data_IF_997829581223
#
_entry.id   IF_997829581223
#
_cell.length_a   1.000
_cell.length_b   1.000
_cell.length_c   1.000
_cell.angle_alpha   90.00
_cell.angle_beta   90.00
_cell.angle_gamma   90.00
#
_symmetry.space_group_name_H-M   'P 1'
#
loop_
_entity.id
_entity.type
_entity.pdbx_description
1 polymer ?
#
# COMPACT_ATOMS: atom_id res chain seq x y z
N UNK A 1 -95.18 -8.65 -8.77
CA UNK A 1 -93.82 -8.43 -9.41
C UNK A 1 -93.13 -7.38 -8.31
N UNK A 2 -91.99 -8.22 -7.54
CA UNK A 2 -90.74 -7.68 -6.30
C UNK A 2 -89.70 -7.90 -7.44
N UNK A 3 -89.59 -7.61 -7.65
CA UNK A 3 -88.00 -8.25 -8.52
C UNK A 3 -87.37 -6.22 -8.94
N UNK A 4 -87.45 -5.35 -9.06
CA UNK A 4 -87.20 -4.01 -9.95
C UNK A 4 -86.27 -3.26 -8.12
N UNK A 5 -86.92 -3.82 -7.22
CA UNK A 5 -86.37 -2.70 -6.05
C UNK A 5 -84.87 -3.00 -5.67
N UNK A 6 -84.19 -4.18 -5.41
CA UNK A 6 -83.18 -4.64 -5.08
C UNK A 6 -82.25 -4.16 -5.92
N UNK A 7 -82.45 -3.73 -7.31
CA UNK A 7 -81.19 -3.42 -8.33
C UNK A 7 -80.60 -2.08 -8.09
N UNK A 8 -81.22 -0.97 -7.82
CA UNK A 8 -81.16 0.44 -7.10
C UNK A 8 -80.18 0.70 -6.10
N UNK A 9 -80.29 -0.38 -5.22
CA UNK A 9 -79.36 -0.26 -3.74
C UNK A 9 -77.62 -0.47 -3.93
N UNK A 10 -77.72 -0.80 -4.79
CA UNK A 10 -76.31 -1.50 -5.07
C UNK A 10 -75.64 -1.25 -6.00
N UNK A 11 -75.77 0.36 -6.77
CA UNK A 11 -74.84 1.15 -7.56
C UNK A 11 -74.56 2.27 -6.77
N UNK A 12 -74.72 2.76 -5.52
CA UNK A 12 -74.94 3.93 -4.66
C UNK A 12 -73.77 3.26 -3.74
N UNK A 13 -72.96 1.92 -3.52
CA UNK A 13 -71.65 1.86 -2.39
C UNK A 13 -70.94 2.02 -3.45
N UNK A 14 -70.92 1.47 -4.49
CA UNK A 14 -69.80 1.23 -5.36
C UNK A 14 -68.15 2.22 -5.37
N UNK A 15 -68.72 3.29 -5.80
CA UNK A 15 -67.79 4.20 -6.00
C UNK A 15 -67.16 4.85 -4.58
N UNK A 16 -67.73 4.22 -3.33
CA UNK A 16 -67.47 5.13 -2.02
C UNK A 16 -66.26 3.79 -1.65
N UNK A 17 -66.33 2.33 -1.96
CA UNK A 17 -65.61 1.59 -1.75
C UNK A 17 -64.13 1.54 -2.63
N UNK A 18 -64.19 1.90 -4.19
CA UNK A 18 -63.00 2.54 -4.69
C UNK A 18 -62.37 3.29 -4.73
N UNK A 19 -62.80 3.89 -4.17
CA UNK A 19 -62.30 5.45 -3.43
C UNK A 19 -61.27 5.41 -2.05
N UNK A 20 -61.62 4.13 -2.11
CA UNK A 20 -61.08 3.85 -0.14
C UNK A 20 -59.50 3.06 -1.08
N UNK A 21 -60.15 2.17 -1.96
CA UNK A 21 -59.24 1.42 -2.29
C UNK A 21 -57.70 1.29 -2.78
N UNK A 22 -58.45 2.72 -3.88
CA UNK A 22 -57.37 3.56 -4.52
C UNK A 22 -56.18 4.70 -3.43
N UNK A 23 -57.12 4.96 -2.14
CA UNK A 23 -56.06 5.33 -1.29
C UNK A 23 -55.49 4.79 -0.53
N UNK A 24 -55.77 3.30 -0.10
CA UNK A 24 -54.74 2.28 0.47
C UNK A 24 -53.69 1.87 -0.51
N UNK A 25 -53.85 1.73 -1.36
CA UNK A 25 -52.78 1.73 -2.24
C UNK A 25 -51.78 2.54 -2.84
N UNK A 26 -52.51 4.19 -2.60
CA UNK A 26 -51.20 4.77 -2.89
C UNK A 26 -50.80 5.24 -1.76
N UNK A 27 -51.13 4.90 -0.55
CA UNK A 27 -50.44 4.76 0.55
C UNK A 27 -49.63 3.88 1.24
N UNK A 28 -50.41 2.36 0.45
CA UNK A 28 -48.61 1.67 0.51
C UNK A 28 -48.00 1.46 -0.50
N UNK A 29 -47.73 2.17 -1.84
CA UNK A 29 -46.90 2.76 -2.47
C UNK A 29 -45.64 3.27 -1.97
N UNK A 30 -46.55 4.54 -1.00
CA UNK A 30 -45.71 5.91 -0.97
C UNK A 30 -44.84 5.09 0.73
N UNK A 31 -44.98 3.96 0.82
CA UNK A 31 -44.82 3.67 2.33
C UNK A 31 -43.41 2.35 1.85
N UNK A 32 -44.14 1.70 0.49
CA UNK A 32 -42.62 0.78 -0.09
C UNK A 32 -41.13 1.69 -0.37
N UNK A 33 -41.65 3.17 -0.67
CA UNK A 33 -40.61 4.03 -1.53
C UNK A 33 -40.10 4.74 -0.19
N UNK A 34 -40.45 4.76 0.74
CA UNK A 34 -39.95 5.26 1.89
C UNK A 34 -38.60 4.22 2.60
N UNK A 35 -39.48 2.88 2.47
CA UNK A 35 -38.69 1.67 2.74
C UNK A 35 -37.28 1.81 2.44
N UNK A 36 -37.86 1.55 0.60
CA UNK A 36 -36.49 1.43 -0.20
C UNK A 36 -35.44 2.80 -0.18
N UNK A 37 -35.63 3.85 0.23
CA UNK A 37 -34.72 4.80 0.16
C UNK A 37 -34.29 4.63 1.84
N UNK A 38 -35.05 4.09 2.77
CA UNK A 38 -34.34 3.60 3.94
C UNK A 38 -33.32 2.98 3.79
N UNK A 39 -33.60 1.87 2.83
CA UNK A 39 -32.86 0.97 2.61
C UNK A 39 -31.69 1.43 1.57
N UNK A 40 -31.37 2.14 0.47
CA UNK A 40 -30.65 2.39 0.24
C UNK A 40 -29.74 3.33 0.98
N UNK A 41 -30.38 3.97 1.95
CA UNK A 41 -29.49 5.27 2.61
C UNK A 41 -28.59 4.36 3.43
N UNK A 42 -29.37 2.86 3.92
CA UNK A 42 -28.69 2.00 4.66
C UNK A 42 -27.54 1.29 4.63
N UNK A 43 -27.20 1.27 2.98
CA UNK A 43 -26.30 0.41 2.36
C UNK A 43 -25.60 1.64 2.30
N UNK A 44 -25.66 2.44 2.17
CA UNK A 44 -24.84 3.73 1.63
C UNK A 44 -23.75 4.29 3.29
N UNK A 45 -24.29 4.46 4.33
CA UNK A 45 -23.80 4.62 5.45
C UNK A 45 -23.18 3.15 5.97
N UNK A 46 -23.31 2.03 5.23
CA UNK A 46 -22.56 0.82 5.79
C UNK A 46 -21.10 1.12 4.74
N UNK A 47 -21.52 1.50 3.67
CA UNK A 47 -19.79 1.90 2.92
C UNK A 47 -19.08 2.94 3.47
N UNK A 48 -19.34 3.52 3.76
CA UNK A 48 -18.50 4.60 4.23
C UNK A 48 -18.06 4.14 5.37
N UNK A 49 -18.46 3.02 6.30
CA UNK A 49 -18.13 2.69 7.68
C UNK A 49 -16.81 1.46 7.30
N UNK A 50 -16.88 1.13 6.17
CA UNK A 50 -16.08 -0.27 5.50
C UNK A 50 -15.11 0.84 5.26
N UNK A 51 -15.08 1.57 4.51
CA UNK A 51 -13.92 2.33 4.18
C UNK A 51 -13.45 3.59 5.42
N UNK A 52 -13.88 3.41 6.41
CA UNK A 52 -13.42 4.31 7.98
C UNK A 52 -12.58 3.06 7.94
N UNK A 53 -13.17 2.01 8.65
CA UNK A 53 -12.29 0.89 9.21
C UNK A 53 -11.15 0.70 8.21
N UNK A 54 -10.87 0.48 6.73
CA UNK A 54 -9.89 0.55 6.22
C UNK A 54 -8.89 1.44 6.30
N UNK A 55 -9.33 2.35 6.36
CA UNK A 55 -8.09 3.94 6.24
C UNK A 55 -7.49 3.49 7.91
N UNK A 56 -8.84 3.17 9.11
CA UNK A 56 -7.82 3.42 10.24
C UNK A 56 -6.81 1.95 10.32
N UNK A 57 -6.88 0.92 9.63
CA UNK A 57 -5.73 -0.38 9.41
C UNK A 57 -5.13 -0.02 8.63
N UNK A 58 -4.74 0.75 7.93
CA UNK A 58 -3.68 1.09 6.80
C UNK A 58 -2.87 1.73 7.21
N UNK A 59 -3.77 3.18 8.22
CA UNK A 59 -2.67 4.04 8.92
C UNK A 59 -2.23 3.35 10.38
N UNK A 60 -2.63 2.59 10.78
CA UNK A 60 -1.86 1.19 12.07
C UNK A 60 -0.82 0.46 11.17
N UNK A 61 -1.04 0.35 9.82
CA UNK A 61 0.27 -0.30 9.44
C UNK A 61 1.45 0.78 9.18
N UNK A 62 1.11 2.24 8.68
CA UNK A 62 2.16 3.01 8.50
C UNK A 62 2.68 3.43 9.91
N UNK A 63 2.40 2.87 10.85
CA UNK A 63 2.77 4.09 12.39
C UNK A 63 3.58 2.19 12.67
N UNK A 64 3.35 1.04 12.61
CA UNK A 64 4.47 0.50 12.71
C UNK A 64 5.53 -0.30 11.86
N UNK A 65 5.27 1.27 10.78
CA UNK A 65 6.83 0.63 10.22
C UNK A 65 7.84 2.08 10.08
N UNK A 66 7.77 2.64 11.45
CA UNK A 66 8.29 3.81 12.64
C UNK A 66 9.25 2.83 13.65
N UNK A 67 9.25 1.63 13.51
CA UNK A 67 9.86 1.27 14.58
C UNK A 67 11.17 0.89 13.71
N UNK A 68 12.07 1.92 13.41
CA UNK A 68 13.61 1.75 13.28
C UNK A 68 13.96 0.81 14.22
N UNK A 69 14.41 -0.43 13.75
CA UNK A 69 15.09 -1.58 14.30
C UNK A 69 16.43 -0.81 14.79
N UNK A 70 16.74 -0.78 15.71
CA UNK A 70 17.98 0.03 16.94
C UNK A 70 18.87 -0.76 15.99
N UNK A 71 19.45 -0.94 15.30
CA UNK A 71 20.94 -1.42 14.88
C UNK A 71 21.84 -1.25 15.66
N UNK A 72 22.18 -2.05 17.34
CA UNK A 72 23.48 -2.07 17.06
C UNK A 72 24.43 -2.39 16.29
N UNK A 73 25.26 -1.94 15.67
CA UNK A 73 26.12 -2.67 15.24
C UNK A 73 26.85 -3.59 16.38
N UNK A 74 26.82 -5.17 16.17
CA UNK A 74 27.35 -5.88 17.28
C UNK A 74 28.48 -6.80 16.32
N UNK A 75 29.48 -6.41 16.91
CA UNK A 75 31.45 -6.53 16.60
C UNK A 75 30.98 -7.93 16.70
N UNK A 76 31.31 -9.23 16.10
CA UNK A 76 31.47 -10.27 16.28
C UNK A 76 32.67 -10.94 16.73
N UNK A 77 33.45 -11.16 17.85
CA UNK A 77 34.96 -11.51 18.31
C UNK A 77 35.58 -12.75 16.85
N UNK A 78 36.18 -12.86 16.83
CA UNK A 78 37.19 -14.11 16.22
C UNK A 78 36.78 -15.44 16.31
N UNK A 79 36.68 -15.78 17.67
CA UNK A 79 35.83 -16.92 18.11
C UNK A 79 34.97 -16.91 17.92
N UNK A 80 33.31 -15.98 18.04
CA UNK A 80 32.37 -16.31 17.07
C UNK A 80 32.23 -16.58 15.71
N UNK A 81 32.89 -15.34 14.87
CA UNK A 81 32.98 -15.93 13.27
C UNK A 81 33.63 -17.18 13.28
N UNK A 82 34.55 -18.13 13.97
CA UNK A 82 35.72 -19.32 13.85
C UNK A 82 33.76 -20.62 13.94
N UNK A 83 33.55 -20.51 14.95
CA UNK A 83 31.87 -21.24 14.85
C UNK A 83 30.74 -20.88 14.20
N UNK A 84 30.81 -20.07 13.59
CA UNK A 84 29.30 -19.43 13.26
C UNK A 84 28.74 -20.06 12.19
N UNK A 85 27.64 -20.75 12.03
CA UNK A 85 27.42 -21.48 10.54
C UNK A 85 26.50 -20.53 10.27
N UNK A 86 26.27 -19.95 8.60
CA UNK A 86 25.29 -19.39 7.76
C UNK A 86 23.84 -20.31 7.97
N UNK A 87 22.95 -19.44 7.92
CA UNK A 87 21.52 -19.79 7.85
C UNK A 87 21.18 -20.26 6.33
N UNK A 88 20.48 -21.25 5.95
CA UNK A 88 20.26 -21.41 4.34
C UNK A 88 19.70 -20.61 3.95
N UNK A 89 20.36 -20.40 2.41
CA UNK A 89 20.20 -19.51 1.17
C UNK A 89 18.23 -19.25 1.14
N UNK A 90 17.58 -20.35 1.52
CA UNK A 90 16.05 -20.58 1.49
C UNK A 90 15.43 -19.53 2.58
N UNK A 91 15.42 -19.77 3.85
CA UNK A 91 15.16 -19.13 4.70
C UNK A 91 15.50 -17.42 4.87
N UNK A 92 16.80 -17.23 4.10
CA UNK A 92 17.08 -16.00 3.66
C UNK A 92 16.29 -15.18 2.66
N UNK A 93 15.75 -16.15 1.57
CA UNK A 93 14.69 -15.54 0.79
C UNK A 93 13.41 -15.26 1.36
N UNK A 94 13.12 -16.44 1.99
CA UNK A 94 11.98 -16.29 2.96
C UNK A 94 11.82 -14.85 3.84
N UNK A 95 12.74 -15.07 4.61
CA UNK A 95 12.82 -13.43 4.89
C UNK A 95 12.79 -12.41 4.59
N UNK A 96 13.74 -12.19 3.29
CA UNK A 96 13.50 -11.25 2.22
C UNK A 96 12.55 -10.77 1.93
N UNK A 97 11.47 -11.47 1.78
CA UNK A 97 10.17 -11.35 1.11
C UNK A 97 9.52 -9.94 1.93
N UNK A 98 10.15 -9.61 3.35
CA UNK A 98 9.35 -8.91 3.72
C UNK A 98 10.46 -7.63 3.89
N UNK A 99 11.18 -7.30 2.78
CA UNK A 99 12.38 -6.13 2.37
C UNK A 99 11.48 -4.91 2.32
N UNK A 100 11.83 -3.57 2.49
CA UNK A 100 10.87 -2.84 2.27
C UNK A 100 10.79 -2.04 0.70
N UNK A 101 11.82 -2.72 -0.12
CA UNK A 101 12.46 -2.56 -1.08
C UNK A 101 10.95 -3.00 -2.27
N UNK A 102 10.87 -4.18 -1.93
CA UNK A 102 10.06 -5.61 -2.41
C UNK A 102 8.63 -4.51 -2.23
N UNK A 103 8.36 -4.76 -0.49
CA UNK A 103 7.17 -4.24 -0.26
C UNK A 103 6.10 -3.16 -0.74
N UNK A 104 7.46 -1.59 -1.78
CA UNK A 104 7.11 -0.90 -1.84
C UNK A 104 6.50 -1.41 -3.72
N UNK A 105 6.96 -2.06 -3.93
CA UNK A 105 6.49 -2.68 -5.47
C UNK A 105 5.20 -3.21 -5.82
N UNK A 106 5.41 -3.84 -4.65
CA UNK A 106 4.37 -4.64 -4.15
C UNK A 106 2.96 -3.63 -4.05
N UNK A 107 3.09 -2.71 -3.33
CA UNK A 107 2.21 -1.67 -3.08
C UNK A 107 1.62 -0.85 -4.91
N UNK A 108 3.27 -0.45 -5.33
CA UNK A 108 2.50 -0.37 -6.91
C UNK A 108 1.66 -0.79 -7.60
N UNK A 109 2.39 -2.61 -7.86
CA UNK A 109 1.68 -3.11 -8.73
C UNK A 109 -0.39 -3.61 -7.58
N UNK A 110 -0.44 -3.30 -6.30
CA UNK A 110 -1.72 -2.87 -5.78
C UNK A 110 -2.55 -1.70 -6.69
N UNK A 111 -1.49 -0.70 -6.56
CA UNK A 111 -2.38 0.91 -6.94
C UNK A 111 -2.78 0.49 -8.15
N UNK A 112 -1.71 -0.20 -9.54
CA UNK A 112 -2.16 -0.60 -10.86
C UNK A 112 -3.32 -1.36 -11.07
N UNK A 113 -3.18 -2.16 -10.18
CA UNK A 113 -4.43 -3.10 -9.94
C UNK A 113 -5.86 -2.23 -9.68
N UNK A 114 -6.02 -1.35 -8.40
CA UNK A 114 -6.98 -0.62 -8.35
C UNK A 114 -7.41 0.75 -9.79
N UNK A 115 -6.15 1.06 -10.02
CA UNK A 115 -6.76 1.75 -11.53
C UNK A 115 -7.25 1.09 -12.72
N UNK A 116 -6.79 -0.07 -12.72
CA UNK A 116 -7.56 -1.71 -13.50
C UNK A 116 -8.93 -1.21 -13.16
N UNK A 117 -9.19 -1.67 -12.08
CA UNK A 117 -10.76 -1.58 -11.34
C UNK A 117 -11.50 -0.34 -11.96
N UNK A 118 -11.02 0.55 -11.59
CA UNK A 118 -11.64 2.51 -12.03
C UNK A 118 -11.85 2.15 -13.34
N UNK A 119 -10.79 2.06 -13.93
CA UNK A 119 -10.80 2.37 -15.53
C UNK A 119 -11.94 0.89 -16.17
N UNK A 120 -12.44 0.44 -15.77
CA UNK A 120 -13.78 -0.76 -15.75
C UNK A 120 -14.61 -0.39 -15.36
N UNK A 121 -14.49 0.85 -14.51
CA UNK A 121 -16.13 1.11 -13.98
C UNK A 121 -16.36 2.68 -14.59
N UNK A 122 -15.04 3.18 -15.48
CA UNK A 122 -15.12 4.24 -16.27
C UNK A 122 -16.52 4.61 -17.11
N UNK A 123 -16.74 3.78 -17.48
CA UNK A 123 -18.25 3.93 -18.19
C UNK A 123 -19.31 4.43 -17.33
N UNK A 124 -19.40 4.02 -15.49
CA UNK A 124 -20.43 4.94 -14.99
C UNK A 124 -20.31 6.43 -15.20
N UNK A 125 -19.67 6.87 -15.59
CA UNK A 125 -19.11 8.62 -15.52
C UNK A 125 -20.54 9.17 -16.42
N UNK A 126 -20.78 8.55 -17.65
CA UNK A 126 -21.79 8.66 -18.67
C UNK A 126 -22.96 8.81 -17.69
N UNK A 127 -23.41 8.02 -16.66
CA UNK A 127 -24.66 8.51 -15.86
C UNK A 127 -24.28 9.32 -14.67
N UNK A 128 -25.07 10.35 -14.44
CA UNK A 128 -25.18 11.26 -13.49
C UNK A 128 -26.13 11.36 -12.92
N UNK A 129 -26.52 11.37 -11.90
CA UNK A 129 -27.79 11.28 -10.88
C UNK A 129 -27.81 13.14 -10.30
N UNK A 130 -28.35 13.91 -10.41
CA UNK A 130 -28.56 14.86 -9.62
C UNK A 130 -29.84 15.84 -8.78
N UNK A 131 -29.60 15.97 -7.76
CA UNK A 131 -30.41 15.80 -6.60
C UNK A 131 -30.94 17.41 -6.42
N UNK A 132 -31.46 18.26 -6.02
CA UNK A 132 -31.44 19.89 -5.84
C UNK A 132 -32.94 20.04 -4.91
N UNK A 133 -32.42 20.76 -4.27
CA UNK A 133 -33.42 21.65 -3.14
C UNK A 133 -33.24 22.91 -3.05
N UNK A 134 -34.28 23.33 -3.15
CA UNK A 134 -33.91 25.29 -2.96
C UNK A 134 -35.27 25.75 -2.56
N UNK A 135 -34.63 26.48 -1.54
CA UNK A 135 -35.39 27.19 -0.35
C UNK A 135 -35.65 28.80 -0.34
N UNK A 136 -36.44 29.30 -0.61
CA UNK A 136 -35.87 30.77 -0.53
C UNK A 136 -37.50 31.63 -1.38
N UNK A 137 -37.61 33.09 -0.93
CA UNK A 137 -38.16 33.77 -1.58
C UNK A 137 -37.88 33.95 -2.92
N UNK A 138 -38.85 33.14 -4.34
CA UNK A 138 -38.91 33.47 -5.60
C UNK A 138 -39.98 34.20 -6.00
N UNK A 139 -39.39 35.35 -6.43
CA UNK A 139 -40.37 36.68 -6.73
C UNK A 139 -40.23 36.86 -8.23
N UNK A 140 -41.07 36.98 -9.09
CA UNK A 140 -40.71 37.71 -10.28
C UNK A 140 -40.86 39.38 -10.33
N UNK A 141 -40.32 40.20 -10.86
CA UNK A 141 -40.39 41.32 -11.13
C UNK A 141 -41.48 41.57 -12.32
N UNK A 142 -42.32 42.22 -12.54
CA UNK A 142 -43.42 42.64 -13.33
C UNK A 142 -43.61 44.04 -13.43
N UNK A 143 -42.76 44.33 -15.04
CA UNK A 143 -43.18 45.86 -15.15
C UNK A 143 -44.59 45.96 -15.76
N UNK A 144 -45.31 46.65 -15.59
CA UNK A 144 -46.71 46.90 -16.36
C UNK A 144 -46.53 48.50 -16.29
N UNK A 145 -46.71 48.72 -18.20
CA UNK A 145 -46.97 49.98 -18.47
C UNK A 145 -47.80 49.85 -19.04
N UNK A 146 -48.61 50.83 -18.77
CA UNK A 146 -49.96 51.26 -19.78
C UNK A 146 -49.72 52.71 -19.88
N UNK A 147 -51.06 52.89 -20.88
CA UNK A 147 -50.85 54.33 -21.32
C UNK A 147 -51.29 55.35 -20.14
N UNK A 148 -51.90 55.09 -19.76
CA UNK A 148 -52.28 56.49 -18.44
C UNK A 148 -51.35 56.16 -16.94
N UNK A 149 -50.73 55.44 -16.77
CA UNK A 149 -49.90 55.17 -15.61
C UNK A 149 -48.10 54.84 -15.49
N UNK A 150 -47.70 55.66 -14.84
CA UNK A 150 -46.01 55.47 -15.25
C UNK A 150 -45.40 54.04 -14.88
N UNK A 151 -44.48 53.72 -15.37
CA UNK A 151 -44.17 52.26 -15.02
C UNK A 151 -43.50 52.25 -13.68
N UNK A 152 -44.64 50.87 -12.96
CA UNK A 152 -44.80 50.40 -11.77
C UNK A 152 -44.09 49.42 -11.76
N UNK A 153 -42.99 49.21 -11.02
CA UNK A 153 -42.35 47.59 -10.96
C UNK A 153 -42.73 46.85 -9.99
N UNK A 154 -43.97 45.77 -9.96
CA UNK A 154 -44.82 45.34 -8.71
C UNK A 154 -43.88 43.82 -8.49
N UNK A 155 -43.00 43.95 -7.48
CA UNK A 155 -42.44 42.37 -6.84
C UNK A 155 -43.57 41.97 -6.73
N UNK A 156 -43.79 40.28 -6.93
CA UNK A 156 -44.43 39.38 -6.48
C UNK A 156 -43.30 37.79 -5.51
N UNK A 157 -43.40 38.21 -4.81
CA UNK A 157 -42.53 37.03 -4.31
C UNK A 157 -43.16 36.25 -3.31
N UNK A 158 -43.22 35.00 -3.08
CA UNK A 158 -43.83 33.94 -1.97
C UNK A 158 -42.26 33.37 -1.61
N UNK A 159 -42.64 32.78 -0.35
CA UNK A 159 -41.22 31.71 0.10
C UNK A 159 -41.87 30.64 -0.59
N UNK A 160 -40.89 29.57 -1.48
CA UNK A 160 -41.25 28.98 -2.06
C UNK A 160 -40.11 27.36 -1.73
N UNK A 161 -40.88 26.50 -1.44
CA UNK A 161 -39.55 24.96 -1.52
C UNK A 161 -40.03 24.11 -2.55
N UNK A 162 -39.20 23.85 -3.34
CA UNK A 162 -38.45 23.45 -4.49
C UNK A 162 -37.66 22.14 -4.39
N UNK A 163 -37.99 20.90 -5.06
CA UNK A 163 -36.68 19.89 -4.89
C UNK A 163 -36.72 19.49 -6.22
N UNK A 164 -35.79 19.04 -7.29
CA UNK A 164 -35.72 18.36 -8.15
C UNK A 164 -34.66 17.13 -8.14
N UNK A 165 -35.21 16.45 -9.30
CA UNK A 165 -34.38 14.74 -9.19
C UNK A 165 -34.35 15.04 -10.73
N UNK A 166 -32.85 14.75 -11.51
CA UNK A 166 -33.01 14.14 -12.64
C UNK A 166 -32.10 13.14 -13.07
N UNK A 167 -31.85 12.91 -13.90
CA UNK A 167 -31.26 11.81 -14.21
C UNK A 167 -30.36 12.24 -15.74
N UNK A 168 -29.29 12.56 -15.68
CA UNK A 168 -28.62 12.65 -17.43
C UNK A 168 -27.86 11.45 -17.88
N UNK A 169 -27.71 11.01 -19.13
CA UNK A 169 -26.80 10.06 -19.66
C UNK A 169 -26.59 10.96 -20.76
N UNK A 170 -24.94 11.14 -21.01
CA UNK A 170 -23.98 11.42 -21.53
C UNK A 170 -22.86 11.08 -21.86
N UNK A 171 -22.81 10.21 -23.27
CA UNK A 171 -22.33 9.49 -23.56
C UNK A 171 -21.18 9.61 -24.90
N UNK A 172 -19.75 10.35 -24.37
CA UNK A 172 -19.43 10.85 -25.79
C UNK A 172 -18.90 9.61 -26.44
N UNK A 173 -19.12 10.12 -27.59
CA UNK A 173 -18.70 8.63 -28.88
C UNK A 173 -17.28 8.07 -28.63
N UNK A 174 -16.66 9.19 -28.69
CA UNK A 174 -14.81 8.76 -28.54
C UNK A 174 -14.70 7.63 -27.16
N UNK A 175 -15.22 8.04 -26.17
CA UNK A 175 -15.08 6.75 -25.10
C UNK A 175 -15.93 5.95 -25.62
N UNK A 176 -17.08 5.37 -26.04
CA UNK A 176 -17.65 3.83 -26.43
C UNK A 176 -16.49 3.24 -27.23
N UNK A 177 -15.85 4.29 -28.26
CA UNK A 177 -14.96 2.90 -28.83
C UNK A 177 -13.70 2.89 -28.43
N UNK A 178 -12.90 3.92 -27.69
CA UNK A 178 -11.78 3.58 -27.08
C UNK A 178 -12.22 2.76 -25.75
N UNK A 179 -13.09 2.53 -24.56
CA UNK A 179 -13.46 2.00 -23.45
C UNK A 179 -12.68 0.58 -23.59
N UNK A 180 -12.59 0.13 -24.59
CA UNK A 180 -12.02 -1.54 -24.27
C UNK A 180 -10.73 -1.52 -24.58
N UNK A 181 -10.29 -0.64 -25.34
CA UNK A 181 -8.38 -0.35 -25.67
C UNK A 181 -8.07 0.44 -24.44
N UNK A 182 -8.88 0.87 -23.47
CA UNK A 182 -8.50 2.01 -22.06
C UNK A 182 -8.01 0.58 -21.72
N UNK A 183 -9.09 -0.19 -21.71
CA UNK A 183 -9.23 -1.10 -20.54
C UNK A 183 -8.29 -2.77 -20.61
N UNK A 184 -7.84 -2.97 -21.74
CA UNK A 184 -6.87 -3.62 -22.34
C UNK A 184 -5.54 -3.16 -21.96
N UNK A 185 -5.33 -1.47 -21.91
CA UNK A 185 -3.96 -1.24 -21.92
C UNK A 185 -3.48 -1.22 -20.31
N UNK A 186 -4.73 -0.86 -19.78
CA UNK A 186 -4.66 -1.09 -18.50
C UNK A 186 -4.28 -2.28 -17.30
N UNK A 187 -4.68 -3.26 -18.61
CA UNK A 187 -4.08 -4.84 -17.93
C UNK A 187 -3.23 -5.19 -18.39
N UNK A 188 -2.38 -4.67 -19.43
CA UNK A 188 -0.79 -4.76 -19.96
C UNK A 188 -0.22 -3.81 -18.91
N UNK A 189 -0.32 -2.62 -18.67
CA UNK A 189 0.28 -2.05 -17.07
C UNK A 189 0.16 -2.71 -16.06
N UNK A 190 -1.25 -3.25 -15.58
CA UNK A 190 -0.54 -4.50 -14.44
C UNK A 190 0.11 -5.52 -14.78
N UNK A 191 -0.21 -6.08 -16.07
CA UNK A 191 1.06 -7.54 -16.23
C UNK A 191 2.03 -6.92 -15.81
N UNK A 192 2.44 -5.85 -16.89
CA UNK A 192 3.63 -5.40 -16.47
C UNK A 192 4.79 -5.43 -14.69
N UNK A 193 3.69 -4.88 -14.03
CA UNK A 193 3.77 -4.44 -12.64
C UNK A 193 3.95 -5.68 -11.65
N UNK A 194 3.49 -7.19 -12.42
CA UNK A 194 4.08 -8.38 -11.75
C UNK A 194 5.30 -8.53 -12.03
N UNK A 195 5.50 -8.44 -13.24
CA UNK A 195 6.64 -8.41 -13.52
C UNK A 195 8.05 -7.72 -12.98
N UNK A 196 7.75 -6.47 -13.01
CA UNK A 196 8.08 -5.57 -12.19
C UNK A 196 8.61 -5.90 -10.71
N UNK A 197 7.72 -6.46 -10.02
CA UNK A 197 7.44 -7.44 -8.82
C UNK A 197 8.46 -8.44 -8.96
N UNK A 198 8.33 -9.58 -9.70
CA UNK A 198 9.33 -10.91 -9.44
C UNK A 198 10.51 -10.27 -10.07
N UNK A 199 11.21 -9.21 -10.90
CA UNK A 199 12.51 -8.90 -11.06
C UNK A 199 13.04 -8.24 -10.11
N UNK A 200 12.28 -7.30 -9.36
CA UNK A 200 12.76 -7.23 -7.94
C UNK A 200 13.11 -7.85 -7.01
N UNK A 201 12.42 -9.22 -7.26
CA UNK A 201 12.59 -9.97 -5.69
C UNK A 201 13.93 -10.76 -6.21
N UNK A 202 14.06 -10.77 -7.71
CA UNK A 202 15.57 -11.31 -8.24
C UNK A 202 16.58 -11.03 -8.10
N UNK A 203 16.19 -9.63 -8.17
CA UNK A 203 17.18 -8.86 -7.90
C UNK A 203 17.69 -9.06 -6.05
N UNK A 204 17.26 -9.10 -5.54
CA UNK A 204 17.47 -9.14 -3.79
C UNK A 204 17.79 -10.14 -3.94
N UNK A 205 17.17 -11.21 -4.57
CA UNK A 205 18.13 -12.83 -4.55
C UNK A 205 19.48 -13.12 -4.53
N UNK A 206 19.69 -12.19 -6.03
CA UNK A 206 21.02 -11.86 -6.29
C UNK A 206 22.07 -11.31 -5.22
N UNK A 207 21.93 -10.25 -4.74
CA UNK A 207 22.07 -9.53 -3.82
C UNK A 207 22.27 -10.43 -2.53
N UNK A 208 21.98 -11.33 -2.21
CA UNK A 208 21.70 -12.21 -1.21
C UNK A 208 22.80 -12.95 -1.54
N UNK A 209 22.51 -13.54 -2.41
CA UNK A 209 23.83 -14.79 -2.77
C UNK A 209 24.76 -14.41 -2.98
N UNK A 210 25.00 -13.16 -3.77
CA UNK A 210 26.46 -12.20 -3.85
C UNK A 210 27.21 -12.27 -2.42
N UNK A 211 26.59 -11.46 -1.25
CA UNK A 211 26.91 -11.78 -0.22
C UNK A 211 27.41 -12.91 0.63
N UNK A 212 26.37 -13.77 0.72
CA UNK A 212 26.71 -15.13 1.35
C UNK A 212 27.84 -15.89 0.43
N UNK A 213 28.38 -15.81 -0.50
CA UNK A 213 28.92 -16.34 -1.15
C UNK A 213 30.57 -15.50 -1.06
N UNK A 214 30.33 -14.40 -0.58
CA UNK A 214 31.90 -13.74 -0.17
C UNK A 214 32.01 -13.89 1.21
N UNK A 215 31.11 -13.65 2.09
CA UNK A 215 30.97 -14.11 3.77
C UNK A 215 31.81 -15.48 3.72
N UNK A 216 31.34 -16.50 2.96
CA UNK A 216 31.58 -17.79 2.92
C UNK A 216 33.78 -18.02 2.73
N UNK A 217 33.84 -16.87 1.19
CA UNK A 217 35.20 -16.88 1.17
C UNK A 217 36.06 -15.69 2.32
N UNK A 218 35.31 -15.04 2.72
CA UNK A 218 36.23 -14.36 3.86
C UNK A 218 36.26 -15.30 5.14
N UNK A 219 35.07 -16.44 5.44
CA UNK A 219 35.39 -16.80 6.86
C UNK A 219 36.62 -18.15 6.30
N UNK A 220 36.66 -18.28 5.24
CA UNK A 220 37.45 -19.33 4.59
C UNK A 220 38.78 -19.21 4.95
N UNK A 221 39.46 -17.26 4.23
CA UNK A 221 40.43 -16.29 4.62
C UNK A 221 40.62 -16.16 5.81
N UNK A 222 39.74 -15.96 6.85
CA UNK A 222 40.46 -15.98 8.31
C UNK A 222 40.65 -16.94 9.15
N UNK A 223 40.29 -18.03 8.07
CA UNK A 223 41.18 -19.05 8.85
C UNK A 223 42.66 -19.39 8.83
N UNK A 224 42.78 -18.60 7.39
CA UNK A 224 44.21 -18.79 6.69
C UNK A 224 45.48 -17.55 7.59
N UNK A 225 44.82 -16.23 7.87
CA UNK A 225 45.18 -15.55 8.26
C UNK A 225 45.59 -15.84 9.68
N UNK A 226 44.95 -16.44 10.22
CA UNK A 226 44.55 -16.80 11.97
C UNK A 226 45.86 -17.56 11.99
N UNK A 227 46.42 -18.92 11.02
CA UNK A 227 46.94 -19.62 11.14
C UNK A 227 48.61 -18.99 11.04
N UNK A 228 48.31 -17.95 9.65
CA UNK A 228 49.14 -16.97 9.54
C UNK A 228 50.10 -16.49 10.80
N UNK A 229 49.09 -15.60 11.14
CA UNK A 229 49.40 -14.72 12.22
C UNK A 229 49.90 -15.38 13.30
N UNK A 230 49.65 -16.51 13.89
CA UNK A 230 49.98 -17.20 14.85
C UNK A 230 51.24 -17.89 14.48
N UNK A 231 51.73 -17.96 13.59
CA UNK A 231 53.03 -18.42 12.93
C UNK A 231 54.36 -17.02 13.19
N UNK A 232 53.67 -16.27 12.48
CA UNK A 232 54.76 -14.84 12.27
C UNK A 232 54.87 -14.30 14.06
N UNK A 233 53.55 -14.58 14.51
CA UNK A 233 53.68 -14.46 16.60
C UNK A 233 54.76 -15.24 17.37
N UNK A 234 54.50 -16.59 16.99
CA UNK A 234 55.72 -17.17 17.38
C UNK A 234 57.08 -17.33 16.98
N UNK A 235 57.11 -17.06 15.55
CA UNK A 235 58.53 -16.81 15.26
C UNK A 235 59.27 -15.29 15.71
N UNK A 236 58.01 -14.33 15.73
CA UNK A 236 58.65 -12.99 16.62
C UNK A 236 59.22 -13.11 17.86
N UNK A 237 58.15 -13.90 18.64
CA UNK A 237 58.45 -14.27 20.26
C UNK A 237 59.76 -14.99 20.43
N UNK A 238 60.06 -15.80 19.22
CA UNK A 238 61.45 -16.69 19.12
C UNK A 238 62.49 -15.76 19.01
N UNK A 239 62.54 -15.00 18.09
CA UNK A 239 63.42 -13.83 17.40
C UNK A 239 63.82 -12.65 18.53
N UNK A 240 62.35 -12.62 18.99
CA UNK A 240 62.90 -11.32 20.38
C UNK A 240 63.59 -12.00 21.24
N UNK A 241 62.97 -13.24 22.12
CA UNK A 241 64.35 -14.07 23.19
C UNK A 241 65.69 -14.31 22.43
N UNK A 242 65.36 -14.58 21.75
CA UNK A 242 66.74 -14.60 20.90
C UNK A 242 67.93 -13.44 20.85
N UNK A 243 67.74 -12.46 20.70
CA UNK A 243 67.95 -11.09 20.73
C UNK A 243 68.32 -10.38 21.96
N UNK A 244 67.17 -10.34 22.70
CA UNK A 244 67.67 -9.95 24.65
C UNK A 244 68.45 -11.01 24.62
N UNK A 245 69.13 -12.47 24.95
CA UNK A 245 70.11 -13.96 24.92
C UNK A 245 71.42 -13.57 24.35
N UNK A 246 71.64 -12.51 23.71
CA UNK A 246 72.46 -11.96 23.05
C UNK A 246 73.26 -12.42 21.17
N UNK A 247 72.80 -11.71 20.63
CA UNK A 247 72.73 -12.11 19.24
C UNK A 247 72.76 -10.13 18.66
N UNK A 248 73.74 -9.61 18.58
CA UNK A 248 73.37 -8.27 17.80
C UNK A 248 73.51 -8.20 16.19
N UNK A 249 73.76 -9.35 15.75
CA UNK A 249 73.82 -10.08 14.79
C UNK A 249 72.71 -9.66 13.86
N UNK A 250 71.15 -9.85 14.72
CA UNK A 250 70.11 -9.81 14.09
C UNK A 250 69.11 -8.80 13.77
N UNK A 251 69.71 -7.67 13.88
CA UNK A 251 68.63 -6.72 14.05
C UNK A 251 67.66 -6.38 12.94
N UNK A 252 68.18 -6.54 11.47
CA UNK A 252 67.61 -6.63 10.12
C UNK A 252 66.54 -8.08 10.42
N UNK A 253 66.71 -9.07 10.64
CA UNK A 253 66.23 -10.29 10.57
C UNK A 253 64.51 -9.91 11.55
N UNK A 254 65.01 -9.04 13.01
CA UNK A 254 64.00 -8.98 14.02
C UNK A 254 62.86 -7.95 13.42
N UNK A 255 63.76 -6.38 12.42
CA UNK A 255 63.06 -5.53 11.80
C UNK A 255 61.78 -6.37 10.82
N UNK A 256 62.45 -7.16 9.97
CA UNK A 256 61.97 -7.99 8.86
C UNK A 256 60.80 -9.13 9.57
N UNK A 257 60.91 -9.79 10.92
CA UNK A 257 59.87 -10.14 11.26
C UNK A 257 58.70 -9.35 11.75
N UNK A 258 59.57 -8.17 12.69
CA UNK A 258 58.18 -7.31 13.14
C UNK A 258 57.21 -7.22 11.97
N UNK A 259 58.08 -6.17 10.66
CA UNK A 259 57.08 -5.80 9.69
C UNK A 259 56.33 -7.18 9.23
N UNK A 260 56.55 -8.14 8.95
CA UNK A 260 55.95 -9.25 8.81
C UNK A 260 54.28 -9.64 9.34
N UNK A 261 54.79 -9.70 10.60
CA UNK A 261 53.82 -9.72 12.21
C UNK A 261 52.91 -8.87 12.04
N UNK A 262 53.32 -7.60 11.84
CA UNK A 262 52.21 -6.74 11.23
C UNK A 262 51.65 -6.40 10.41
N UNK A 263 52.01 -6.81 8.89
CA UNK A 263 51.22 -7.34 7.57
C UNK A 263 49.94 -8.08 7.94
N UNK A 264 50.71 -9.18 8.88
CA UNK A 264 49.80 -10.25 8.96
C UNK A 264 48.40 -10.18 10.09
N UNK A 265 48.82 -9.41 10.87
CA UNK A 265 47.93 -8.64 11.90
C UNK A 265 46.84 -7.96 11.03
N UNK A 266 47.76 -6.74 10.34
CA UNK A 266 46.48 -6.00 9.59
C UNK A 266 45.91 -6.77 8.56
N UNK A 267 46.26 -7.84 8.12
CA UNK A 267 45.16 -8.34 7.00
C UNK A 267 44.14 -8.89 7.63
N UNK A 268 44.89 -9.72 9.04
CA UNK A 268 43.44 -10.53 9.93
C UNK A 268 42.49 -9.28 10.19
N UNK A 269 42.66 -8.17 10.51
CA UNK A 269 41.77 -7.36 11.41
C UNK A 269 40.89 -6.59 9.69
N UNK A 270 41.19 -6.07 8.97
CA UNK A 270 40.89 -6.30 7.10
C UNK A 270 39.60 -7.20 7.13
N UNK A 271 40.10 -8.49 7.65
CA UNK A 271 38.95 -9.85 7.38
C UNK A 271 38.19 -9.25 8.31
N UNK A 272 38.53 -9.42 9.09
CA UNK A 272 37.02 -9.04 10.14
C UNK A 272 36.10 -7.79 10.09
N UNK A 273 36.61 -6.81 9.33
CA UNK A 273 35.94 -5.95 9.94
C UNK A 273 35.43 -5.82 8.20
N UNK A 274 35.52 -6.49 7.27
CA UNK A 274 35.05 -7.05 5.92
C UNK A 274 33.95 -7.96 6.59
N UNK A 275 34.36 -9.34 7.04
CA UNK A 275 33.10 -9.89 7.64
C UNK A 275 31.92 -9.63 8.47
N UNK A 276 32.32 -8.07 9.58
CA UNK A 276 30.87 -7.25 9.84
C UNK A 276 30.55 -7.09 8.98
N UNK A 277 31.01 -5.85 8.06
CA UNK A 277 30.06 -5.06 7.03
C UNK A 277 29.23 -5.88 5.83
N UNK A 278 29.54 -7.76 5.87
CA UNK A 278 29.00 -8.61 4.98
C UNK A 278 28.14 -9.23 5.75
N UNK A 279 28.35 -9.31 7.15
CA UNK A 279 27.22 -9.62 7.65
C UNK A 279 26.22 -8.47 8.07
N UNK A 280 26.46 -7.33 8.39
CA UNK A 280 25.08 -6.37 8.53
C UNK A 280 24.86 -5.76 7.09
N UNK A 281 25.17 -6.35 5.88
CA UNK A 281 24.78 -5.54 4.76
C UNK A 281 23.55 -7.40 4.43
N UNK A 282 24.11 -8.15 4.74
CA UNK A 282 22.95 -9.29 4.57
C UNK A 282 21.84 -9.10 5.58
N UNK A 283 22.14 -8.85 6.37
CA UNK A 283 20.78 -8.86 7.72
C UNK A 283 19.90 -7.14 7.36
N UNK A 284 20.39 -6.78 6.39
CA UNK A 284 19.77 -5.17 6.13
C UNK A 284 18.78 -5.87 4.97
N UNK A 285 19.87 -6.86 4.13
CA UNK A 285 18.76 -6.98 2.60
C UNK A 285 17.83 -8.18 3.11
N UNK A 286 18.04 -9.15 3.75
CA UNK A 286 17.41 -10.41 4.38
C UNK A 286 16.03 -9.76 5.78
N UNK A 287 16.31 -8.52 5.86
CA UNK A 287 15.51 -8.22 7.45
C UNK A 287 15.32 -9.06 8.21
N UNK A 288 16.22 -9.93 8.36
CA UNK A 288 16.51 -10.62 9.61
C UNK A 288 17.47 -10.56 10.33
N UNK A 289 17.39 -10.37 11.99
CA UNK A 289 18.72 -10.80 12.76
C UNK A 289 19.23 -12.03 12.41
N UNK A 290 20.51 -11.72 11.93
CA UNK A 290 21.33 -12.89 11.71
C UNK A 290 22.25 -13.26 13.10
N UNK A 291 23.19 -12.25 13.54
CA UNK A 291 23.85 -12.31 14.32
C UNK A 291 22.88 -11.95 16.02
N UNK A 292 22.35 -12.86 16.17
CA UNK A 292 21.56 -13.05 17.38
C UNK A 292 23.15 -13.86 18.73
N UNK A 293 23.33 -12.15 19.46
CA UNK A 293 23.69 -12.90 21.09
C UNK A 293 22.83 -13.74 22.39
#
# INVERSE_FOLDING_TARGET
>A
RPEIFFLVRYETYLPHLYGIYSKRKCIIMKIKYILLCIILLGCFLESTAQERKRRKKDDDKITILRDTVNYKPVTLTTDEFRNYHLPPLEALFESARNNPRLKAVEAAMQASRAELRTTRRDWLQYFSVRAGYTYGILGTYTDTETQYNPLTTVYSGATQSSWSIGANVNIPLNSLFNQSSKVRKQREVYIQSQYEQEAVFNEIKNEIIEIYCNIQYQLKLLKIATESLTLYDADYTSSEADFINNNQTQNRMLSDLKHSHQLALTEYENIINTLNILFLKLEIISNTKIITK
#
